data_IF_522146834533
#
_entry.id   IF_522146834533
#
_cell.length_a   1.000
_cell.length_b   1.000
_cell.length_c   1.000
_cell.angle_alpha   90.00
_cell.angle_beta   90.00
_cell.angle_gamma   90.00
#
_symmetry.space_group_name_H-M   'P 1'
#
loop_
_entity.id
_entity.type
_entity.pdbx_description
1 polymer ?
#
# COMPACT_ATOMS: atom_id res chain seq x y z
N UNK A 1 28.57 3.88 -2.01
CA UNK A 1 27.46 2.37 -1.80
C UNK A 1 25.87 3.22 -2.64
N UNK A 2 25.82 3.07 -3.89
CA UNK A 2 24.86 3.49 -4.93
C UNK A 2 23.63 3.00 -4.80
N UNK A 3 23.03 3.37 -3.96
CA UNK A 3 21.16 3.21 -3.22
C UNK A 3 20.40 3.12 -4.66
N UNK A 4 20.10 2.04 -5.43
CA UNK A 4 19.72 2.09 -6.57
C UNK A 4 18.26 2.39 -6.30
N UNK A 5 17.93 3.82 -6.87
CA UNK A 5 16.71 4.55 -6.88
C UNK A 5 15.81 3.80 -7.78
N UNK A 6 15.04 2.77 -6.79
CA UNK A 6 13.84 2.18 -7.87
C UNK A 6 12.68 3.13 -7.94
N UNK A 7 12.26 3.55 -8.81
CA UNK A 7 11.51 4.24 -10.41
C UNK A 7 10.46 4.49 -8.84
N UNK A 8 10.63 5.92 -8.65
CA UNK A 8 9.22 6.66 -7.59
C UNK A 8 8.09 5.98 -8.37
N UNK A 9 6.89 5.32 -7.47
CA UNK A 9 5.58 4.80 -8.28
C UNK A 9 4.86 5.79 -6.97
N UNK A 10 3.88 6.34 -7.57
CA UNK A 10 2.43 6.69 -7.43
C UNK A 10 1.45 6.09 -7.05
N UNK A 11 0.49 6.44 -6.10
CA UNK A 11 -0.42 5.50 -6.01
C UNK A 11 -1.63 4.72 -6.76
N UNK A 12 -1.67 5.78 -7.99
CA UNK A 12 -2.23 5.69 -9.39
C UNK A 12 -1.41 4.89 -10.25
N UNK A 13 -0.33 5.00 -10.17
CA UNK A 13 0.63 3.52 -11.06
C UNK A 13 0.14 2.48 -10.29
N UNK A 14 -0.44 2.16 -8.93
CA UNK A 14 -0.57 0.98 -8.43
C UNK A 14 -1.90 0.40 -9.27
N UNK A 15 -2.99 1.82 -8.91
CA UNK A 15 -4.13 1.36 -9.47
C UNK A 15 -4.01 1.46 -10.67
N UNK A 16 -2.93 1.91 -11.63
CA UNK A 16 -3.22 0.99 -12.93
C UNK A 16 -2.66 -0.36 -13.30
N UNK A 17 -2.15 -0.59 -12.32
CA UNK A 17 -1.98 -2.21 -12.90
C UNK A 17 -2.88 -2.83 -12.22
N UNK A 18 -3.41 -2.99 -11.24
CA UNK A 18 -4.43 -3.70 -9.97
C UNK A 18 -5.99 -4.05 -10.73
N UNK A 19 -6.01 -5.19 -10.33
CA UNK A 19 -7.59 -5.38 -10.86
C UNK A 19 -8.52 -4.91 -9.65
N UNK A 20 -9.71 -4.30 -10.15
CA UNK A 20 -11.00 -3.96 -9.03
C UNK A 20 -11.27 -5.21 -8.17
N UNK A 21 -11.37 -4.79 -6.75
CA UNK A 21 -11.51 -5.82 -5.87
C UNK A 21 -12.69 -5.97 -6.02
N UNK A 22 -13.56 -6.41 -4.53
CA UNK A 22 -14.65 -6.46 -4.11
C UNK A 22 -15.94 -4.92 -3.91
N UNK A 23 -16.52 -4.66 -4.37
CA UNK A 23 -16.84 -3.27 -4.09
C UNK A 23 -17.33 -3.30 -2.52
N UNK A 24 -17.17 -1.89 -1.74
CA UNK A 24 -17.97 -2.02 -0.43
C UNK A 24 -18.76 -1.09 -0.31
N UNK A 25 -19.61 -1.34 0.96
CA UNK A 25 -20.74 -0.50 1.02
C UNK A 25 -19.89 1.22 1.82
N UNK A 26 -18.77 1.49 2.17
CA UNK A 26 -18.56 2.75 2.64
C UNK A 26 -17.71 3.50 1.55
N UNK A 27 -16.97 4.35 2.13
CA UNK A 27 -15.75 4.93 1.24
C UNK A 27 -14.29 4.43 1.41
N UNK A 28 -14.05 2.84 0.90
CA UNK A 28 -13.22 2.08 0.88
C UNK A 28 -13.39 1.33 -0.89
N UNK A 29 -12.17 1.92 -1.64
CA UNK A 29 -11.43 1.19 -2.69
C UNK A 29 -11.17 -0.03 -2.63
N UNK A 30 -11.17 -1.20 -2.79
CA UNK A 30 -10.36 -2.38 -2.89
C UNK A 30 -9.94 -2.73 -4.72
N UNK A 31 -8.45 -3.26 -4.66
CA UNK A 31 -7.75 -3.50 -5.75
C UNK A 31 -7.20 -5.02 -5.37
N UNK A 32 -6.92 -5.82 -6.67
CA UNK A 32 -5.79 -7.06 -6.10
C UNK A 32 -5.30 -6.66 -6.95
N UNK A 33 -3.75 -6.97 -6.82
CA UNK A 33 -2.55 -7.28 -7.42
C UNK A 33 -1.85 -8.86 -6.79
N UNK A 34 -1.51 -8.96 -7.98
CA UNK A 34 -0.66 -10.31 -7.48
C UNK A 34 0.30 -10.24 -6.62
N UNK A 35 0.80 -11.45 -6.46
CA UNK A 35 1.73 -11.82 -5.37
C UNK A 35 1.53 -12.13 -3.76
N UNK A 36 3.02 -11.78 -2.57
CA UNK A 36 2.87 -11.64 -1.37
C UNK A 36 3.05 -10.58 -0.50
N UNK A 37 3.62 -10.84 0.31
CA UNK A 37 3.60 -9.62 1.44
C UNK A 37 5.15 -8.97 1.04
N UNK A 38 6.24 -10.04 0.50
CA UNK A 38 7.19 -9.12 0.05
C UNK A 38 6.97 -8.64 -1.09
N UNK A 39 6.41 -8.93 -2.01
CA UNK A 39 5.66 -7.75 -3.46
C UNK A 39 5.54 -6.21 -2.89
N UNK A 40 3.80 -7.03 -1.61
CA UNK A 40 3.57 -5.45 -0.91
C UNK A 40 4.50 -4.40 -0.40
N UNK A 41 5.51 -5.04 0.26
CA UNK A 41 7.09 -4.15 0.95
C UNK A 41 7.37 -3.74 -0.02
N UNK A 42 7.80 -4.44 -1.52
CA UNK A 42 8.37 -3.79 -2.66
C UNK A 42 7.61 -2.16 -2.85
N UNK A 43 6.27 -2.77 -3.25
CA UNK A 43 5.22 -1.59 -3.53
C UNK A 43 5.34 -0.39 -2.93
N UNK A 44 4.94 -0.72 -1.72
CA UNK A 44 5.34 0.18 -0.25
C UNK A 44 6.19 1.08 -0.19
N UNK A 45 7.78 0.32 -0.26
CA UNK A 45 9.12 1.17 -0.65
C UNK A 45 9.23 1.88 -1.86
N UNK A 46 8.36 1.64 -2.86
CA UNK A 46 8.16 2.76 -4.42
C UNK A 46 7.88 3.55 -4.21
N UNK A 47 6.37 3.38 -3.07
CA UNK A 47 5.97 4.93 -2.78
C UNK A 47 6.65 5.99 -2.03
N UNK A 48 7.73 5.48 -1.86
CA UNK A 48 8.64 6.21 -1.04
C UNK A 48 7.86 6.85 0.38
N UNK A 49 7.50 6.38 1.04
CA UNK A 49 7.02 6.95 2.11
C UNK A 49 7.97 7.29 3.68
N UNK A 50 7.89 8.75 4.34
CA UNK A 50 8.52 8.72 5.33
C UNK A 50 8.12 7.86 6.50
N UNK A 51 9.11 6.92 6.98
CA UNK A 51 8.53 6.08 7.65
C UNK A 51 8.30 6.62 9.15
N UNK A 52 6.78 6.40 10.05
CA UNK A 52 6.99 6.95 11.47
C UNK A 52 7.22 5.43 11.64
N UNK A 53 6.84 4.19 11.57
CA UNK A 53 6.43 3.18 12.27
C UNK A 53 7.03 1.83 11.60
N UNK A 54 7.86 1.20 12.11
CA UNK A 54 8.24 -0.12 11.66
C UNK A 54 8.09 -1.89 12.08
N UNK A 55 7.61 -2.67 12.35
CA UNK A 55 7.67 -3.60 12.73
C UNK A 55 7.31 -5.06 11.28
N UNK A 56 7.97 -5.90 12.42
CA UNK A 56 8.28 -7.28 11.19
C UNK A 56 6.68 -7.42 10.52
N UNK A 57 5.80 -7.05 10.98
CA UNK A 57 3.95 -7.36 10.69
C UNK A 57 3.81 -6.22 9.93
N UNK A 58 3.99 -4.86 10.00
CA UNK A 58 3.55 -3.60 10.35
C UNK A 58 4.23 -2.53 9.71
N UNK A 59 4.37 -2.11 8.65
CA UNK A 59 5.16 -0.65 8.79
C UNK A 59 4.16 0.50 7.97
N UNK A 60 4.10 1.42 8.66
CA UNK A 60 3.39 3.05 8.23
C UNK A 60 4.31 4.04 8.27
N UNK A 61 3.35 4.51 7.04
CA UNK A 61 4.43 5.69 6.82
C UNK A 61 3.75 7.26 6.06
N UNK A 62 4.08 8.09 5.90
CA UNK A 62 3.64 9.45 4.72
C UNK A 62 4.33 9.73 3.89
N UNK A 63 3.04 9.56 3.12
CA UNK A 63 3.50 10.46 1.59
C UNK A 63 3.78 11.54 1.71
N UNK A 64 3.95 12.12 0.33
CA UNK A 64 5.17 13.46 0.14
C UNK A 64 3.25 14.24 0.01
N UNK A 65 2.33 14.03 -0.51
CA UNK A 65 1.11 14.49 -0.57
C UNK A 65 0.37 14.65 1.07
N UNK A 66 0.61 13.80 1.80
CA UNK A 66 0.36 13.70 3.35
C UNK A 66 -0.37 12.88 3.59
N UNK A 67 -0.81 11.96 2.90
CA UNK A 67 -1.79 10.47 2.75
C UNK A 67 -1.15 9.82 3.95
N UNK A 68 -1.48 8.84 4.78
CA UNK A 68 -1.15 7.90 5.27
C UNK A 68 -1.19 6.06 4.52
N UNK A 69 0.21 5.79 4.26
CA UNK A 69 0.13 4.23 3.79
C UNK A 69 0.54 3.65 5.37
N UNK A 70 -0.36 2.23 4.63
CA UNK A 70 -0.17 1.08 5.71
C UNK A 70 0.41 -0.07 5.10
N UNK A 71 1.35 -1.21 5.09
CA UNK A 71 1.43 -2.11 4.67
C UNK A 71 1.50 -3.26 5.91
N UNK A 72 0.96 -4.10 5.59
CA UNK A 72 0.60 -5.29 6.57
C UNK A 72 0.96 -6.43 6.23
N UNK A 73 1.66 -7.79 6.83
CA UNK A 73 1.34 -9.07 6.84
C UNK A 73 0.07 -10.05 6.67
N UNK A 74 -0.76 -8.83 7.56
CA UNK A 74 -2.35 -9.88 7.36
C UNK A 74 -3.28 -8.86 7.55
N UNK A 75 -4.28 -8.78 6.81
CA UNK A 75 -5.81 -8.14 7.06
C UNK A 75 -6.47 -8.98 7.82
N UNK A 76 -7.82 -8.51 8.50
CA UNK A 76 -8.85 -9.62 8.50
C UNK A 76 -9.51 -10.56 7.63
N UNK A 77 -9.31 -10.26 6.36
CA UNK A 77 -9.62 -11.35 4.89
C UNK A 77 -8.22 -12.12 4.96
N UNK A 78 -7.15 -12.19 5.80
CA UNK A 78 -5.54 -13.25 5.82
C UNK A 78 -4.82 -12.84 4.91
N UNK A 79 -4.99 -11.77 4.14
CA UNK A 79 -4.04 -11.59 3.12
C UNK A 79 -2.82 -10.30 3.61
N UNK A 80 -2.08 -10.36 2.68
CA UNK A 80 -1.11 -8.85 2.63
C UNK A 80 -1.81 -7.77 2.50
N UNK A 81 -1.67 -6.77 2.65
CA UNK A 81 -2.15 -5.10 2.51
C UNK A 81 -1.33 -3.83 2.01
N UNK A 82 -1.59 -3.23 1.04
CA UNK A 82 -1.65 -2.17 1.22
C UNK A 82 -2.54 -1.12 1.15
N UNK A 83 -2.53 -0.44 2.61
CA UNK A 83 -3.87 0.78 2.89
C UNK A 83 -3.27 2.35 2.83
N UNK A 84 -3.88 2.93 1.70
CA UNK A 84 -3.88 4.44 1.69
C UNK A 84 -4.91 5.33 2.29
N UNK A 85 -4.64 6.21 3.34
CA UNK A 85 -5.69 6.62 4.03
C UNK A 85 -5.53 8.17 3.69
N UNK A 86 -6.55 8.67 3.65
CA UNK A 86 -7.17 10.22 2.87
C UNK A 86 -8.13 10.29 3.98
N UNK A 87 -7.95 10.86 4.97
CA UNK A 87 -9.26 11.02 6.05
C UNK A 87 -10.09 10.01 6.22
N UNK A 88 -11.68 9.93 5.64
CA UNK A 88 -12.21 8.95 5.82
C UNK A 88 -12.50 7.95 4.91
N UNK A 89 -11.42 8.43 3.81
CA UNK A 89 -11.43 7.28 2.25
C UNK A 89 -10.29 6.49 2.85
N UNK A 90 -10.37 5.76 2.02
CA UNK A 90 -9.43 4.42 2.02
C UNK A 90 -9.34 3.66 0.76
N UNK A 91 -7.87 3.41 0.16
CA UNK A 91 -7.44 2.62 -1.34
C UNK A 91 -6.76 1.60 -0.46
N UNK A 92 -7.45 0.02 -0.68
CA UNK A 92 -6.89 -1.20 0.03
C UNK A 92 -6.36 -1.99 -1.46
N UNK A 93 -5.40 -2.33 -1.47
CA UNK A 93 -4.30 -2.98 -2.47
C UNK A 93 -3.87 -4.20 -1.70
N UNK A 94 -4.78 -4.92 -2.40
CA UNK A 94 -4.60 -6.70 -1.38
C UNK A 94 -3.44 -7.81 -2.62
N UNK A 95 -2.23 -8.36 -1.66
CA UNK A 95 -1.79 -9.50 -2.32
C UNK A 95 -2.42 -10.60 -2.48
#
# INVERSE_FOLDING_TARGET
KVLRKGSSKTVDDLIKSATRGRATKGRTSQYNLSGGFGKALKDFESLQPNIIKNTPDLKVGKLPDGRTVIVRKKSTDGRPTIEIQDGKKKIKFRY
#
